data_IF_108175526308
#
_entry.id   IF_108175526308
#
_cell.length_a   1.000
_cell.length_b   1.000
_cell.length_c   1.000
_cell.angle_alpha   90.00
_cell.angle_beta   90.00
_cell.angle_gamma   90.00
#
_symmetry.space_group_name_H-M   'P 1'
#
loop_
_entity.id
_entity.type
_entity.pdbx_description
1 polymer ?
#
# COMPACT_ATOMS: atom_id res chain seq x y z
N UNK A 1 -3.78 24.75 15.14
CA UNK A 1 -3.76 23.25 15.46
C UNK A 1 -2.85 22.48 14.36
N UNK A 2 -0.88 22.82 14.39
CA UNK A 2 -0.20 22.50 13.14
C UNK A 2 -0.33 21.12 13.87
N UNK A 3 -0.50 19.80 12.72
CA UNK A 3 -0.17 18.71 12.78
C UNK A 3 1.48 18.35 12.19
N UNK A 4 2.19 18.68 13.25
CA UNK A 4 4.31 18.66 13.67
C UNK A 4 4.15 16.79 13.47
N UNK A 5 3.58 16.64 11.86
CA UNK A 5 3.93 14.98 11.83
C UNK A 5 5.62 14.40 11.47
N UNK A 6 6.15 14.44 13.15
CA UNK A 6 7.68 14.23 12.85
C UNK A 6 8.05 12.39 12.68
N UNK A 7 8.29 12.31 11.47
CA UNK A 7 8.62 10.82 10.66
C UNK A 7 10.27 10.98 11.00
N UNK A 8 10.55 10.23 11.63
CA UNK A 8 11.99 9.59 11.59
C UNK A 8 12.77 9.75 12.70
N UNK A 9 12.88 8.54 13.79
CA UNK A 9 14.16 8.43 14.32
C UNK A 9 14.40 7.11 14.53
N UNK A 10 15.16 6.29 14.35
CA UNK A 10 15.68 5.01 14.81
C UNK A 10 15.49 4.33 14.36
N UNK A 11 13.86 3.56 14.83
CA UNK A 11 13.32 2.53 14.21
C UNK A 11 12.42 2.89 12.99
N UNK A 12 12.33 1.96 11.13
CA UNK A 12 11.45 2.21 10.48
C UNK A 12 10.40 1.99 10.50
N UNK A 13 9.18 2.73 11.42
CA UNK A 13 8.25 2.75 11.92
C UNK A 13 7.43 4.22 11.25
N UNK A 14 6.14 4.34 10.86
CA UNK A 14 5.26 5.06 10.36
C UNK A 14 4.04 5.18 11.30
N UNK A 15 3.89 6.64 12.25
CA UNK A 15 2.78 6.78 12.45
C UNK A 15 1.52 6.98 11.80
N UNK A 16 -0.10 6.50 12.09
CA UNK A 16 -0.66 6.70 10.99
C UNK A 16 -1.93 7.26 11.62
N UNK A 17 -2.83 8.07 11.21
CA UNK A 17 -3.81 8.24 12.05
C UNK A 17 -4.67 7.39 12.13
N UNK A 18 -5.93 7.33 12.73
CA UNK A 18 -6.23 5.99 13.06
C UNK A 18 -7.61 5.22 11.85
N UNK A 19 -7.94 6.53 11.49
CA UNK A 19 -8.72 6.34 10.14
C UNK A 19 -7.98 6.00 8.91
N UNK A 20 -7.00 6.30 8.21
CA UNK A 20 -6.24 5.62 7.46
C UNK A 20 -5.74 4.48 8.10
N UNK A 21 -5.49 4.23 9.41
CA UNK A 21 -4.78 2.97 9.25
C UNK A 21 -6.20 1.78 9.86
N UNK A 22 -7.34 1.98 10.05
CA UNK A 22 -8.80 1.30 9.35
C UNK A 22 -8.78 1.24 8.61
N UNK A 23 -8.89 2.13 7.48
CA UNK A 23 -9.28 2.36 6.07
C UNK A 23 -8.35 0.81 5.62
N UNK A 24 -6.98 1.11 5.72
CA UNK A 24 -5.86 0.18 5.10
C UNK A 24 -6.16 -1.12 5.46
N UNK A 25 -6.19 -1.74 6.72
CA UNK A 25 -7.02 -2.57 7.64
C UNK A 25 -7.84 -3.29 6.88
N UNK A 26 -8.97 -2.75 6.78
CA UNK A 26 -10.41 -3.15 5.81
C UNK A 26 -10.06 -3.44 4.61
N UNK A 27 -9.20 -2.94 4.02
CA UNK A 27 -8.95 -3.30 2.34
C UNK A 27 -7.93 -4.38 2.55
N UNK A 28 -7.25 -4.56 3.25
CA UNK A 28 -6.49 -5.95 3.23
C UNK A 28 -6.94 -7.30 3.59
N UNK A 29 -8.02 -6.74 4.39
CA UNK A 29 -8.53 -7.67 4.85
C UNK A 29 -9.63 -8.43 4.05
N UNK A 30 -10.32 -7.46 2.94
CA UNK A 30 -10.77 -7.74 1.88
C UNK A 30 -9.83 -8.81 0.60
N UNK A 31 -8.61 -8.30 0.25
CA UNK A 31 -7.98 -8.94 0.08
C UNK A 31 -7.57 -10.72 0.26
N UNK A 32 -6.96 -10.50 1.66
CA UNK A 32 -7.63 -11.55 2.58
C UNK A 32 -8.00 -12.45 2.01
N UNK A 33 -9.81 -11.98 2.04
CA UNK A 33 -10.64 -13.02 1.96
C UNK A 33 -10.97 -12.98 -0.02
N UNK A 34 -10.59 -12.46 -0.10
CA UNK A 34 -10.46 -12.65 -2.04
C UNK A 34 -9.51 -13.67 -2.06
N UNK A 35 -7.88 -13.89 -1.73
CA UNK A 35 -7.63 -14.69 -2.45
C UNK A 35 -7.64 -15.90 -1.66
N UNK A 36 -8.37 -16.16 -0.33
CA UNK A 36 -8.78 -17.17 0.39
C UNK A 36 -10.29 -17.90 -0.50
N UNK A 37 -11.01 -16.97 -1.14
CA UNK A 37 -11.61 -17.32 -2.11
C UNK A 37 -11.04 -18.50 -3.71
N UNK A 38 -9.81 -17.49 -4.23
CA UNK A 38 -9.25 -18.36 -4.85
C UNK A 38 -8.78 -19.38 -4.77
N UNK A 39 -8.33 -19.95 -3.32
CA UNK A 39 -8.14 -21.07 -3.06
C UNK A 39 -9.21 -22.17 -3.44
N UNK A 40 -10.05 -21.37 -2.86
CA UNK A 40 -11.22 -22.51 -2.76
C UNK A 40 -12.17 -22.91 -3.86
N UNK A 41 -11.60 -22.01 -5.05
CA UNK A 41 -11.75 -22.34 -6.21
C UNK A 41 -11.00 -23.42 -7.56
N UNK A 42 -9.69 -22.96 -6.52
CA UNK A 42 -9.06 -24.18 -7.59
C UNK A 42 -8.91 -25.10 -6.59
N UNK A 43 -9.83 -25.22 -5.28
CA UNK A 43 -10.09 -26.59 -4.81
C UNK A 43 -11.12 -27.50 -4.99
N UNK A 44 -11.95 -26.46 -5.98
CA UNK A 44 -13.40 -27.12 -6.82
C UNK A 44 -13.18 -27.37 -8.17
N UNK A 45 -11.95 -27.24 -8.75
CA UNK A 45 -11.65 -26.94 -10.44
C UNK A 45 -12.18 -26.10 -10.85
N UNK A 46 -12.36 -25.23 -10.84
CA UNK A 46 -12.84 -24.10 -11.01
C UNK A 46 -12.63 -23.54 -12.65
N UNK A 47 -13.34 -22.98 -13.42
CA UNK A 47 -12.79 -22.68 -14.61
C UNK A 47 -11.84 -21.57 -14.67
N UNK A 48 -10.53 -21.75 -15.51
CA UNK A 48 -9.53 -20.99 -15.61
C UNK A 48 -9.56 -20.12 -15.25
N UNK A 49 -10.13 -19.33 -16.37
CA UNK A 49 -10.68 -17.33 -16.76
C UNK A 49 -11.48 -16.99 -15.33
N UNK A 50 -12.10 -17.68 -14.92
CA UNK A 50 -12.84 -17.53 -13.53
C UNK A 50 -11.93 -17.00 -12.25
N UNK A 51 -10.94 -17.87 -12.46
CA UNK A 51 -9.94 -17.59 -11.44
C UNK A 51 -8.93 -16.68 -11.93
N UNK A 52 -8.85 -16.74 -13.01
CA UNK A 52 -7.91 -15.29 -13.48
C UNK A 52 -8.46 -13.94 -13.23
N UNK A 53 -9.64 -13.67 -13.88
CA UNK A 53 -10.63 -12.56 -13.35
C UNK A 53 -10.61 -12.31 -11.64
N UNK A 54 -10.48 -13.26 -11.04
CA UNK A 54 -10.02 -12.94 -9.66
C UNK A 54 -8.79 -13.03 -9.33
N UNK A 55 -7.93 -13.15 -9.69
CA UNK A 55 -6.46 -12.58 -9.51
C UNK A 55 -6.60 -11.60 -9.57
N UNK A 56 -6.83 -11.04 -10.71
CA UNK A 56 -6.98 -9.45 -11.98
C UNK A 56 -7.45 -8.68 -10.43
N UNK A 57 -8.92 -9.26 -10.02
CA UNK A 57 -9.38 -8.20 -9.12
C UNK A 57 -8.35 -8.37 -7.82
N UNK A 58 -8.20 -8.92 -7.32
CA UNK A 58 -7.04 -9.15 -6.11
C UNK A 58 -5.60 -8.29 -6.45
N UNK A 59 -5.41 -8.26 -7.71
CA UNK A 59 -4.47 -7.14 -8.14
C UNK A 59 -4.61 -5.99 -8.24
N UNK A 60 -5.70 -5.11 -8.81
CA UNK A 60 -6.34 -4.11 -8.65
C UNK A 60 -6.56 -3.85 -7.36
N UNK A 61 -6.92 -4.74 -6.05
CA UNK A 61 -7.43 -3.97 -4.90
C UNK A 61 -5.98 -3.60 -4.67
N UNK A 62 -4.97 -4.12 -4.73
CA UNK A 62 -3.57 -4.34 -4.08
C UNK A 62 -3.32 -3.17 -4.81
N UNK A 63 -3.30 -2.67 -5.86
CA UNK A 63 -2.56 -1.60 -6.38
C UNK A 63 -3.95 -0.32 -5.94
N UNK A 64 -5.21 -0.65 -5.29
CA UNK A 64 -5.52 0.59 -4.65
C UNK A 64 -4.82 0.88 -3.56
N UNK A 65 -4.41 0.06 -2.67
CA UNK A 65 -3.84 -0.14 -1.03
C UNK A 65 -2.61 0.63 -1.42
N UNK A 66 -1.57 0.05 -2.31
CA UNK A 66 -0.17 0.95 -2.60
C UNK A 66 -0.09 2.42 -3.37
N UNK A 67 -1.23 2.56 -3.73
CA UNK A 67 -0.97 4.24 -4.20
C UNK A 67 -2.03 4.72 -3.09
N UNK A 68 -2.66 4.39 -2.07
CA UNK A 68 -2.84 4.76 -0.74
C UNK A 68 -2.03 5.41 0.51
N UNK A 69 -1.17 4.11 0.47
CA UNK A 69 0.16 4.10 1.09
C UNK A 69 1.19 5.17 0.35
N UNK A 70 1.30 5.00 -0.79
CA UNK A 70 2.21 5.52 -1.71
C UNK A 70 1.58 7.53 -1.16
N UNK A 71 0.68 7.87 -1.70
CA UNK A 71 -0.49 9.24 -1.06
C UNK A 71 0.47 9.38 0.40
N UNK A 72 0.15 8.79 1.28
CA UNK A 72 0.53 8.65 2.75
C UNK A 72 2.03 9.44 2.90
N UNK A 73 2.92 8.51 2.57
CA UNK A 73 4.03 8.48 2.59
C UNK A 73 5.02 10.19 1.68
N UNK A 74 4.14 10.25 0.45
CA UNK A 74 4.43 11.32 -0.40
C UNK A 74 4.30 12.37 0.71
N UNK A 75 2.90 12.28 1.46
CA UNK A 75 2.41 13.97 2.04
C UNK A 75 2.96 13.80 3.16
N UNK A 76 3.95 13.09 3.63
CA UNK A 76 4.64 13.40 5.52
C UNK A 76 5.97 13.05 4.65
N UNK A 77 6.68 11.58 4.94
CA UNK A 77 7.87 11.61 5.05
C UNK A 77 8.89 11.76 4.01
N UNK A 78 8.17 11.95 3.33
CA UNK A 78 9.06 12.80 2.05
C UNK A 78 9.25 14.02 2.02
N UNK A 79 7.55 14.88 1.95
CA UNK A 79 7.84 16.39 2.43
C UNK A 79 8.87 16.59 3.33
N UNK A 80 8.51 16.15 4.56
CA UNK A 80 9.32 16.44 5.38
C UNK A 80 11.23 16.38 5.09
N UNK A 81 11.04 15.53 4.35
CA UNK A 81 12.90 15.31 4.45
C UNK A 81 13.41 16.54 3.33
N UNK A 82 12.51 16.62 2.24
CA UNK A 82 12.70 17.58 1.17
C UNK A 82 12.78 18.86 2.32
N UNK A 83 12.02 19.12 2.98
CA UNK A 83 12.18 20.28 3.77
C UNK A 83 13.57 20.95 4.62
N UNK A 84 13.93 19.19 5.32
CA UNK A 84 15.12 19.52 5.64
C UNK A 84 16.26 19.07 5.29
N UNK A 85 16.37 19.60 3.54
CA UNK A 85 16.97 19.23 2.55
C UNK A 85 18.00 18.15 2.35
N UNK A 86 17.32 16.97 2.43
CA UNK A 86 17.46 15.54 2.11
C UNK A 86 16.81 15.33 0.51
N UNK A 87 17.77 15.43 -0.12
CA UNK A 87 16.97 15.22 -1.92
C UNK A 87 16.92 13.90 -1.92
N UNK A 88 17.79 13.01 -1.30
CA UNK A 88 18.11 11.35 -1.61
C UNK A 88 17.17 10.99 -1.48
N UNK A 89 16.25 11.01 -0.44
CA UNK A 89 14.56 10.33 -0.68
C UNK A 89 13.64 10.40 -1.66
N UNK A 90 14.39 11.61 -2.71
CA UNK A 90 13.37 11.51 -4.03
C UNK A 90 13.69 10.06 -4.76
N UNK A 91 15.29 9.91 -4.78
CA UNK A 91 15.74 8.87 -5.53
C UNK A 91 15.13 7.35 -4.73
N UNK A 92 14.81 7.38 -3.34
CA UNK A 92 14.41 6.31 -2.69
C UNK A 92 12.70 6.55 -3.60
N UNK A 93 12.16 6.97 -3.23
CA UNK A 93 10.62 7.23 -3.85
C UNK A 93 11.04 6.72 -5.34
N UNK A 94 11.70 7.07 -6.28
CA UNK A 94 11.36 6.54 -7.50
C UNK A 94 11.72 4.71 -7.62
N UNK A 95 12.86 4.60 -6.82
CA UNK A 95 13.08 2.89 -6.49
C UNK A 95 11.97 2.48 -6.38
N UNK A 96 11.05 2.87 -5.34
CA UNK A 96 9.89 2.05 -4.50
C UNK A 96 8.66 2.00 -5.74
N UNK A 97 8.73 3.40 -6.16
CA UNK A 97 7.48 3.52 -7.20
C UNK A 97 7.57 2.82 -8.92
N UNK A 98 9.03 2.17 -9.48
CA UNK A 98 9.39 1.48 -9.88
C UNK A 98 9.20 -0.11 -9.81
N UNK A 99 8.70 -0.12 -8.61
CA UNK A 99 8.31 -1.70 -8.29
C UNK A 99 6.77 -2.02 -8.51
N UNK A 100 6.01 -0.49 -7.74
CA UNK A 100 4.75 -0.72 -7.83
C UNK A 100 3.98 -0.81 -9.41
N UNK A 101 4.68 -0.13 -10.37
CA UNK A 101 4.15 0.63 -11.60
C UNK A 101 4.85 -0.68 -12.80
N UNK A 102 5.21 -2.63 -12.05
CA UNK A 102 5.28 -3.22 -12.74
C UNK A 102 3.99 -4.10 -13.10
#
# INVERSE_FOLDING_TARGET
MEDNHQCCSTDRSTERPDKIKSNLISRLNRVEGQVRGIRGMVEKDVYCDDILNQIAAVQSALNAVGKMLLEGHMKSCVMDRIQQGDHEVIDELLKTMNKLMK
#
